data_IF_493131957801
#
_entry.id   IF_493131957801
#
_cell.length_a   1.000
_cell.length_b   1.000
_cell.length_c   1.000
_cell.angle_alpha   90.00
_cell.angle_beta   90.00
_cell.angle_gamma   90.00
#
_symmetry.space_group_name_H-M   'P 1'
#
loop_
_entity.id
_entity.type
_entity.pdbx_description
1 polymer ?
#
# COMPACT_ATOMS: atom_id res chain seq x y z
N UNK A 1 -8.52 16.27 11.97
CA UNK A 1 -8.23 17.79 12.95
C UNK A 1 -9.37 19.05 12.49
N UNK A 2 -9.21 19.81 13.65
CA UNK A 2 -10.19 20.67 13.96
C UNK A 2 -9.46 21.82 12.97
N UNK A 3 -10.62 23.05 13.31
CA UNK A 3 -10.40 24.40 12.72
C UNK A 3 -10.92 25.01 13.86
N UNK A 4 -9.94 25.92 14.23
CA UNK A 4 -10.70 27.08 15.25
C UNK A 4 -10.86 28.77 14.66
N UNK A 5 -12.00 29.63 15.20
CA UNK A 5 -12.15 30.36 14.88
C UNK A 5 -10.60 31.83 14.83
N UNK A 6 -10.43 32.23 13.92
CA UNK A 6 -9.35 32.55 12.80
C UNK A 6 -9.28 34.85 13.52
N UNK A 7 -9.16 35.32 14.33
CA UNK A 7 -9.36 36.40 14.47
C UNK A 7 -7.95 37.34 14.40
N UNK A 8 -6.80 36.41 13.89
CA UNK A 8 -5.37 36.31 14.41
C UNK A 8 -4.57 35.60 12.49
N UNK A 9 -3.63 36.20 11.44
CA UNK A 9 -4.06 35.69 10.81
C UNK A 9 -2.46 33.98 11.17
N UNK A 10 -3.31 33.51 11.42
CA UNK A 10 -2.25 31.93 12.20
C UNK A 10 -2.97 31.20 11.69
N UNK A 11 -2.52 30.05 11.11
CA UNK A 11 -3.50 28.72 11.16
C UNK A 11 -3.03 27.50 11.94
N UNK A 12 -3.97 27.37 13.14
CA UNK A 12 -4.19 26.50 14.29
C UNK A 12 -4.52 25.22 14.05
N UNK A 13 -3.74 24.06 14.18
CA UNK A 13 -4.25 22.87 13.89
C UNK A 13 -4.27 22.06 15.33
N UNK A 14 -4.88 21.36 14.93
CA UNK A 14 -5.58 20.00 16.54
C UNK A 14 -4.87 19.24 15.92
N UNK A 15 -4.04 18.08 16.50
CA UNK A 15 -3.33 17.12 16.39
C UNK A 15 -3.24 16.55 17.66
N UNK A 16 -3.50 15.27 17.50
CA UNK A 16 -3.24 14.24 18.54
C UNK A 16 -2.43 12.61 18.30
N UNK A 17 -1.16 12.53 19.18
CA UNK A 17 -0.71 11.70 18.64
C UNK A 17 -1.27 10.10 18.77
N UNK A 18 -1.01 9.36 17.88
CA UNK A 18 -1.06 7.88 18.02
C UNK A 18 -0.55 7.43 19.53
N UNK A 19 -1.31 5.97 19.75
CA UNK A 19 -0.46 5.22 20.98
C UNK A 19 1.18 5.19 20.06
N UNK A 20 1.77 4.73 19.35
CA UNK A 20 3.26 4.65 18.98
C UNK A 20 3.84 6.39 19.59
N UNK A 21 3.30 7.03 19.07
CA UNK A 21 3.54 8.29 19.30
C UNK A 21 3.69 9.06 20.90
N UNK A 22 2.57 8.71 21.34
CA UNK A 22 2.75 8.83 22.84
C UNK A 22 3.86 8.05 23.59
N UNK A 23 3.86 6.90 23.03
CA UNK A 23 5.07 5.86 23.83
C UNK A 23 6.50 6.69 23.30
N UNK A 24 6.77 6.96 21.94
CA UNK A 24 8.17 7.97 21.94
C UNK A 24 8.05 8.98 22.80
N UNK A 25 7.12 9.92 22.85
CA UNK A 25 7.13 10.81 23.57
C UNK A 25 7.26 10.77 25.05
N UNK A 26 6.58 9.71 25.65
CA UNK A 26 6.80 9.41 27.24
C UNK A 26 8.34 8.83 27.56
N UNK A 27 9.11 8.50 26.05
CA UNK A 27 10.37 8.21 26.90
C UNK A 27 11.23 9.13 27.36
N UNK A 28 10.91 10.50 26.83
CA UNK A 28 11.83 11.76 27.19
C UNK A 28 13.18 11.90 26.96
N UNK A 29 13.61 11.22 26.41
CA UNK A 29 15.08 10.68 26.28
C UNK A 29 15.52 11.93 24.58
N UNK A 30 14.83 12.46 24.38
CA UNK A 30 15.14 13.38 23.32
C UNK A 30 14.39 13.43 22.05
N UNK A 31 14.75 11.97 21.61
CA UNK A 31 14.48 11.22 20.43
C UNK A 31 13.18 11.60 19.61
N UNK A 32 12.51 12.00 20.15
CA UNK A 32 11.19 12.06 19.73
C UNK A 32 10.33 13.59 19.04
N UNK A 33 11.15 13.96 17.71
CA UNK A 33 10.82 14.82 17.08
C UNK A 33 10.03 14.85 15.93
N UNK A 34 8.84 15.64 15.48
CA UNK A 34 8.07 15.95 14.71
C UNK A 34 9.19 16.41 13.73
N UNK A 35 9.65 15.33 11.97
CA UNK A 35 10.56 16.26 11.15
C UNK A 35 10.00 16.29 9.73
N UNK A 36 8.20 15.49 9.53
CA UNK A 36 7.57 15.96 8.32
C UNK A 36 6.33 15.27 8.88
N UNK A 37 5.54 16.07 7.95
CA UNK A 37 3.83 15.98 8.18
C UNK A 37 3.20 15.91 6.43
N UNK A 38 2.47 15.20 6.12
CA UNK A 38 1.49 14.79 5.03
C UNK A 38 -0.06 15.56 5.32
N UNK A 39 -0.48 16.05 4.77
CA UNK A 39 -1.98 16.03 4.02
C UNK A 39 -2.87 14.83 3.79
N UNK A 40 -4.18 14.79 3.61
CA UNK A 40 -4.79 14.03 3.33
C UNK A 40 -6.39 14.85 3.25
N UNK A 41 -7.20 14.07 2.09
CA UNK A 41 -8.46 14.38 1.55
C UNK A 41 -9.20 13.11 1.27
N UNK A 42 -9.17 12.30 2.42
CA UNK A 42 -10.37 10.73 2.30
C UNK A 42 -11.22 11.08 2.56
N UNK A 43 -11.49 12.28 3.72
CA UNK A 43 -13.17 12.98 3.89
C UNK A 43 -13.86 13.38 2.27
N UNK A 44 -13.19 13.86 1.51
CA UNK A 44 -13.75 14.80 0.36
C UNK A 44 -14.10 13.54 -0.96
N UNK A 45 -15.60 13.76 -0.94
CA UNK A 45 -16.18 13.16 -1.98
C UNK A 45 -16.06 13.76 -3.31
N UNK A 46 -15.10 13.67 -4.28
CA UNK A 46 -15.11 14.43 -5.63
C UNK A 46 -15.91 14.03 -6.29
N UNK A 47 -17.18 13.08 -5.94
CA UNK A 47 -18.41 12.45 -7.12
C UNK A 47 -18.83 14.00 -7.13
N UNK A 48 -19.19 14.83 -6.30
CA UNK A 48 -19.87 15.63 -6.34
C UNK A 48 -19.24 17.37 -7.16
N UNK A 49 -17.65 17.28 -7.88
CA UNK A 49 -17.87 17.52 -9.10
C UNK A 49 -17.99 17.05 -10.51
N UNK A 50 -17.98 15.41 -10.19
CA UNK A 50 -18.79 15.06 -11.60
C UNK A 50 -20.11 15.13 -11.81
N UNK A 51 -20.98 15.57 -10.64
CA UNK A 51 -22.30 15.85 -10.90
C UNK A 51 -22.82 17.07 -11.07
N UNK A 52 -22.18 18.18 -10.35
CA UNK A 52 -22.38 19.38 -10.33
C UNK A 52 -21.92 20.29 -11.07
N UNK A 53 -20.34 20.05 -11.82
CA UNK A 53 -19.21 20.72 -12.63
C UNK A 53 -18.60 21.37 -11.65
N UNK A 54 -16.74 21.86 -11.96
CA UNK A 54 -16.13 22.61 -10.85
C UNK A 54 -16.61 23.53 -10.12
N UNK A 55 -17.39 24.48 -10.81
CA UNK A 55 -17.74 25.73 -10.14
C UNK A 55 -18.73 25.37 -8.84
N UNK A 56 -19.86 24.63 -9.51
CA UNK A 56 -20.87 24.76 -8.66
C UNK A 56 -20.50 23.30 -7.02
N UNK A 57 -19.68 22.52 -7.60
CA UNK A 57 -19.21 21.43 -7.31
C UNK A 57 -18.30 21.59 -5.67
N UNK A 58 -17.19 22.55 -6.42
CA UNK A 58 -16.32 22.98 -5.28
C UNK A 58 -16.58 23.76 -4.13
N UNK A 59 -17.44 24.67 -3.89
CA UNK A 59 -18.23 25.21 -3.32
C UNK A 59 -19.16 24.28 -2.79
N UNK A 60 -19.75 23.27 -3.16
CA UNK A 60 -20.62 21.98 -2.00
C UNK A 60 -19.03 21.40 -1.29
N UNK A 61 -18.36 21.60 -2.20
CA UNK A 61 -17.01 20.24 -1.01
C UNK A 61 -16.76 21.15 0.36
N UNK A 62 -16.56 22.41 0.21
CA UNK A 62 -15.86 23.37 0.97
C UNK A 62 -17.15 23.31 2.51
N UNK A 63 -18.22 23.76 1.53
CA UNK A 63 -19.58 23.66 3.10
C UNK A 63 -20.10 22.34 3.25
N UNK A 64 -19.77 20.97 2.76
CA UNK A 64 -20.40 19.84 3.17
C UNK A 64 -19.48 18.90 3.44
N UNK A 65 -18.40 19.00 3.07
CA UNK A 65 -17.60 18.16 3.89
C UNK A 65 -16.90 18.29 5.49
N UNK A 66 -17.34 17.89 6.06
CA UNK A 66 -17.20 17.63 7.43
C UNK A 66 -15.67 17.49 7.75
N UNK A 67 -15.84 18.43 9.13
CA UNK A 67 -14.65 18.41 9.68
C UNK A 67 -14.28 17.50 11.12
N UNK A 68 -13.08 16.31 10.87
CA UNK A 68 -13.10 15.39 11.96
C UNK A 68 -12.27 15.95 13.24
N UNK A 69 -12.77 15.68 14.24
CA UNK A 69 -11.56 15.71 15.06
C UNK A 69 -10.28 14.90 15.11
N UNK A 70 -9.44 15.17 15.53
CA UNK A 70 -8.35 14.23 15.78
C UNK A 70 -8.45 13.00 16.16
N UNK A 71 -8.27 11.68 15.80
CA UNK A 71 -8.16 10.63 16.11
C UNK A 71 -6.90 10.20 16.34
N UNK A 72 -7.02 9.25 17.93
CA UNK A 72 -5.38 8.24 18.16
C UNK A 72 -5.51 7.43 17.76
N UNK A 73 -6.67 6.29 16.96
CA UNK A 73 -6.40 5.15 16.27
C UNK A 73 -5.95 5.14 15.15
N UNK A 74 -4.70 4.74 14.61
CA UNK A 74 -3.89 4.90 13.38
C UNK A 74 -4.86 4.17 12.34
N UNK A 75 -5.99 3.25 12.98
CA UNK A 75 -6.62 2.58 11.98
C UNK A 75 -8.03 3.26 11.34
N UNK A 76 -8.26 4.48 12.02
CA UNK A 76 -8.99 5.36 11.67
C UNK A 76 -8.60 6.18 11.32
N UNK A 77 -7.34 6.46 11.36
CA UNK A 77 -6.38 7.60 11.04
C UNK A 77 -6.32 7.63 9.72
N UNK A 78 -5.56 8.57 8.52
CA UNK A 78 -5.65 9.07 7.30
C UNK A 78 -5.05 7.94 6.93
N UNK A 79 -5.34 7.20 5.65
CA UNK A 79 -5.61 6.17 4.59
C UNK A 79 -4.68 6.51 3.54
N UNK A 80 -5.25 7.54 3.03
CA UNK A 80 -4.60 8.51 2.05
C UNK A 80 -3.70 9.72 1.89
N UNK A 81 -2.55 9.34 2.09
CA UNK A 81 -1.51 10.58 2.39
C UNK A 81 -1.61 11.49 0.65
N UNK A 82 -1.85 12.98 0.70
CA UNK A 82 -1.08 13.45 -0.23
C UNK A 82 0.19 14.03 -0.48
N UNK A 83 0.65 14.14 -1.86
CA UNK A 83 1.95 13.92 -2.03
C UNK A 83 2.51 14.80 -2.88
N UNK A 84 3.03 15.49 -2.83
CA UNK A 84 4.13 16.68 -3.79
C UNK A 84 4.46 16.01 -4.90
N UNK A 85 4.22 16.71 -5.69
CA UNK A 85 4.35 16.59 -7.14
C UNK A 85 4.85 17.55 -7.78
N UNK A 86 6.03 17.78 -8.64
CA UNK A 86 6.78 19.13 -8.93
C UNK A 86 6.25 19.64 -10.31
N UNK A 87 5.29 18.65 -10.92
CA UNK A 87 4.84 18.91 -11.97
C UNK A 87 3.22 19.59 -12.24
N UNK A 88 2.86 21.11 -12.13
CA UNK A 88 1.63 21.57 -11.84
C UNK A 88 0.24 21.19 -13.35
N UNK A 89 1.07 20.73 -13.91
CA UNK A 89 0.12 19.73 -15.25
C UNK A 89 -0.42 18.47 -14.92
N UNK A 90 -0.13 17.90 -14.33
CA UNK A 90 -0.18 16.32 -13.55
C UNK A 90 -1.47 16.50 -13.77
N UNK A 91 -2.46 15.46 -14.53
CA UNK A 91 -4.22 15.46 -14.47
C UNK A 91 -4.79 14.37 -13.72
N UNK A 92 -3.77 12.94 -13.80
CA UNK A 92 -4.05 11.63 -13.45
C UNK A 92 -2.62 11.53 -12.44
N UNK A 93 -2.85 10.70 -12.07
CA UNK A 93 -2.00 9.27 -10.71
C UNK A 93 -2.05 8.28 -11.52
N UNK A 94 -0.67 7.45 -11.80
CA UNK A 94 -0.25 6.06 -12.31
C UNK A 94 -1.29 5.14 -11.50
N UNK A 95 -2.04 4.38 -12.04
CA UNK A 95 -2.35 3.20 -11.75
C UNK A 95 -1.45 2.00 -11.41
N UNK A 96 -1.33 0.65 -10.56
CA UNK A 96 -0.43 -0.12 -10.48
C UNK A 96 -1.96 -1.72 -9.95
N UNK A 97 -1.48 -2.32 -11.32
CA UNK A 97 -2.18 -3.67 -11.48
C UNK A 97 -0.85 -4.67 -11.37
N UNK A 98 -1.45 -6.05 -10.42
CA UNK A 98 -0.95 -6.91 -10.30
C UNK A 98 -1.51 -8.05 -11.27
N UNK A 99 -0.27 -8.83 -12.06
CA UNK A 99 -1.44 -9.84 -12.96
C UNK A 99 -0.24 -11.35 -12.65
N UNK A 100 -1.24 -12.59 -12.59
CA UNK A 100 -0.08 -13.97 -12.46
C UNK A 100 0.50 -13.93 -13.57
N UNK A 101 1.77 -14.37 -13.79
CA UNK A 101 2.39 -14.78 -15.45
C UNK A 101 3.10 -16.07 -15.47
N UNK A 102 2.74 -16.74 -14.31
CA UNK A 102 3.48 -18.21 -14.06
C UNK A 102 2.67 -18.89 -12.24
N UNK A 103 2.16 -19.95 -13.02
CA UNK A 103 1.65 -20.43 -11.94
C UNK A 103 0.02 -19.94 -11.23
N UNK A 104 -0.67 -20.71 -10.26
CA UNK A 104 -1.86 -20.28 -10.00
C UNK A 104 -1.98 -19.27 -8.33
N UNK A 105 -3.18 -18.35 -8.57
CA UNK A 105 -3.12 -17.32 -7.22
C UNK A 105 -3.25 -18.46 -6.02
N UNK A 106 -3.37 -19.73 -6.01
CA UNK A 106 -3.79 -20.73 -5.28
C UNK A 106 -2.21 -21.60 -5.13
N UNK A 107 -2.05 -21.66 -4.08
CA UNK A 107 -0.70 -22.25 -3.94
C UNK A 107 -0.90 -23.37 -3.30
N UNK A 108 -0.07 -24.72 -3.73
CA UNK A 108 -0.50 -26.18 -2.95
C UNK A 108 0.49 -25.71 -1.70
N UNK A 109 0.14 -26.67 -0.49
CA UNK A 109 1.35 -27.04 0.47
C UNK A 109 1.62 -28.76 0.46
N UNK A 110 2.87 -29.01 -0.25
CA UNK A 110 3.26 -30.06 -0.40
C UNK A 110 4.37 -30.57 -1.35
N UNK A 111 4.97 -31.03 -1.34
CA UNK A 111 6.86 -31.83 -1.61
C UNK A 111 6.93 -31.27 -2.65
N UNK A 112 5.76 -31.28 -4.26
CA UNK A 112 5.99 -29.63 -4.87
C UNK A 112 5.88 -28.78 -4.52
N UNK A 113 6.89 -27.81 -4.51
CA UNK A 113 6.12 -26.10 -3.75
C UNK A 113 5.56 -25.68 -5.21
N UNK A 114 4.92 -25.51 -5.15
CA UNK A 114 4.14 -24.43 -6.35
C UNK A 114 4.60 -23.19 -5.82
N UNK A 115 4.52 -22.14 -6.85
CA UNK A 115 4.65 -20.80 -7.05
C UNK A 115 4.49 -19.71 -7.85
N UNK A 116 3.55 -18.90 -7.24
CA UNK A 116 3.25 -17.85 -7.75
C UNK A 116 3.97 -16.91 -8.45
N UNK A 117 4.73 -16.75 -9.65
CA UNK A 117 4.90 -15.87 -10.61
C UNK A 117 4.49 -14.40 -10.36
N UNK A 118 4.73 -13.15 -9.58
CA UNK A 118 3.01 -12.20 -9.38
C UNK A 118 4.28 -11.07 -10.02
N UNK A 119 3.51 -10.36 -11.37
CA UNK A 119 4.17 -9.61 -12.21
C UNK A 119 3.11 -8.30 -11.44
N UNK A 120 4.06 -7.01 -11.42
CA UNK A 120 3.21 -5.52 -10.80
C UNK A 120 3.78 -5.14 -12.26
N UNK A 121 2.37 -3.71 -12.98
CA UNK A 121 2.88 -2.88 -13.56
C UNK A 121 2.20 -1.86 -13.01
N UNK A 122 3.03 -0.56 -13.43
CA UNK A 122 2.80 0.42 -13.14
C UNK A 122 2.13 1.02 -14.48
N UNK A 123 0.75 1.04 -14.47
CA UNK A 123 0.19 1.92 -15.85
C UNK A 123 -0.03 3.19 -15.90
N UNK A 124 -0.37 4.16 -16.81
CA UNK A 124 -1.07 5.31 -16.76
C UNK A 124 -2.56 5.27 -17.73
N UNK A 125 -2.93 6.19 -17.72
CA UNK A 125 -4.47 6.58 -18.13
C UNK A 125 -4.35 6.40 -19.52
N UNK A 126 -4.82 6.01 -20.46
CA UNK A 126 -4.71 6.08 -22.04
C UNK A 126 -3.47 5.90 -22.74
N UNK A 127 -2.38 5.45 -21.47
CA UNK A 127 -1.26 4.83 -22.29
C UNK A 127 0.29 6.28 -22.44
N UNK A 128 -0.77 7.14 -21.83
CA UNK A 128 0.39 8.26 -21.33
C UNK A 128 1.59 8.78 -20.71
N UNK A 129 2.29 9.09 -21.01
CA UNK A 129 4.57 9.25 -20.40
C UNK A 129 3.56 9.43 -18.97
N UNK A 130 4.20 8.54 -17.93
CA UNK A 130 4.03 8.97 -16.72
C UNK A 130 5.20 9.91 -16.17
N UNK A 131 4.62 10.54 -15.29
CA UNK A 131 5.77 11.72 -14.81
C UNK A 131 7.05 10.85 -14.33
N UNK A 132 7.90 11.66 -14.08
CA UNK A 132 9.37 11.14 -13.35
C UNK A 132 9.19 11.12 -12.28
N UNK A 133 8.58 11.87 -11.75
CA UNK A 133 8.65 11.97 -10.25
C UNK A 133 7.31 10.78 -9.43
N UNK A 134 6.32 10.39 -10.42
CA UNK A 134 5.20 9.40 -10.34
C UNK A 134 6.45 8.13 -10.62
N UNK A 135 6.92 8.28 -11.52
CA UNK A 135 7.67 7.00 -11.66
C UNK A 135 8.68 5.58 -10.99
N UNK A 136 7.83 4.84 -10.52
CA UNK A 136 8.26 3.76 -9.23
C UNK A 136 9.96 3.03 -9.60
N UNK A 137 10.59 3.22 -9.22
CA UNK A 137 12.37 2.70 -9.65
C UNK A 137 11.91 1.41 -8.57
N UNK A 138 11.50 1.43 -7.46
CA UNK A 138 11.03 0.16 -6.53
C UNK A 138 9.63 0.09 -6.23
N UNK A 139 9.39 -1.07 -5.63
CA UNK A 139 8.29 -1.34 -4.70
C UNK A 139 8.33 -1.91 -3.65
N UNK A 140 7.51 -1.20 -2.54
CA UNK A 140 7.56 -1.98 -0.92
C UNK A 140 6.99 -3.35 -1.43
N UNK A 141 7.03 -4.51 -0.64
CA UNK A 141 6.21 -5.60 -0.75
C UNK A 141 5.84 -6.13 0.62
N UNK A 142 4.61 -6.11 1.13
CA UNK A 142 4.20 -6.55 2.19
C UNK A 142 3.31 -7.81 2.69
N UNK A 143 3.61 -8.71 3.54
CA UNK A 143 3.32 -10.10 3.24
C UNK A 143 3.33 -10.33 4.65
N UNK A 144 2.56 -11.77 4.93
CA UNK A 144 2.48 -12.39 6.42
C UNK A 144 3.79 -13.46 5.83
N UNK A 145 4.74 -13.06 6.73
CA UNK A 145 6.19 -13.65 6.97
C UNK A 145 5.87 -15.31 7.38
N UNK A 146 4.60 -16.06 7.93
CA UNK A 146 4.30 -17.05 8.36
C UNK A 146 3.67 -17.97 7.77
N UNK A 147 3.34 -17.57 5.95
CA UNK A 147 3.23 -18.75 5.29
C UNK A 147 3.99 -18.06 4.31
N UNK A 148 4.14 -16.85 3.55
CA UNK A 148 4.88 -16.63 2.12
C UNK A 148 6.08 -16.53 2.53
N UNK A 149 6.51 -16.50 1.39
CA UNK A 149 8.51 -16.43 1.03
C UNK A 149 8.24 -15.55 -0.17
N UNK A 150 8.78 -14.62 0.09
CA UNK A 150 9.09 -13.61 -1.45
C UNK A 150 10.84 -14.46 -2.38
N UNK A 151 10.46 -14.41 -3.17
CA UNK A 151 12.13 -14.59 -3.82
C UNK A 151 12.04 -13.91 -5.40
N UNK A 152 13.14 -13.93 -6.31
CA UNK A 152 12.95 -13.42 -7.31
C UNK A 152 14.15 -14.48 -8.01
N UNK A 153 13.86 -14.45 -9.60
CA UNK A 153 14.89 -15.56 -9.99
C UNK A 153 16.58 -14.34 -10.31
N UNK A 154 16.50 -13.16 -10.00
CA UNK A 154 17.76 -12.33 -10.16
C UNK A 154 18.30 -12.40 -8.21
N UNK A 155 18.77 -12.62 -7.83
CA UNK A 155 18.75 -12.66 -6.09
C UNK A 155 19.05 -10.78 -5.87
N UNK A 156 19.66 -9.81 -6.80
CA UNK A 156 19.47 -8.19 -6.34
C UNK A 156 18.02 -7.60 -6.57
N UNK A 157 17.02 -8.39 -7.20
CA UNK A 157 16.13 -7.86 -7.23
C UNK A 157 15.38 -8.11 -6.13
N UNK A 158 15.16 -8.68 -5.30
CA UNK A 158 14.14 -8.30 -3.96
C UNK A 158 15.41 -8.23 -3.41
N UNK A 159 15.28 -7.20 -2.07
CA UNK A 159 16.41 -7.13 -0.97
C UNK A 159 15.59 -8.58 0.29
N UNK A 160 16.82 -8.65 1.21
CA UNK A 160 16.54 -9.74 2.35
C UNK A 160 15.20 -8.91 3.34
N UNK A 161 14.35 -10.03 3.27
CA UNK A 161 12.93 -9.93 4.19
C UNK A 161 13.36 -9.24 5.38
N UNK A 162 12.76 -8.01 5.67
CA UNK A 162 12.63 -8.19 7.10
C UNK A 162 11.70 -8.07 7.97
N UNK A 163 11.70 -8.58 8.65
CA UNK A 163 10.22 -9.25 9.65
C UNK A 163 9.89 -7.71 10.40
N UNK A 164 9.12 -7.27 10.41
CA UNK A 164 8.31 -6.03 11.40
C UNK A 164 7.65 -6.59 12.42
N UNK A 165 7.17 -6.15 13.29
CA UNK A 165 5.93 -6.13 14.30
C UNK A 165 4.76 -7.31 13.87
N UNK A 166 4.48 -7.85 14.31
CA UNK A 166 3.14 -9.06 13.71
C UNK A 166 3.52 -9.77 13.03
N UNK A 167 4.73 -10.16 12.65
CA UNK A 167 5.03 -11.31 11.66
C UNK A 167 5.16 -10.55 9.83
N UNK A 168 4.50 -9.49 9.62
CA UNK A 168 4.35 -8.80 8.27
C UNK A 168 5.98 -8.48 7.88
N UNK A 169 6.34 -9.46 6.77
CA UNK A 169 7.55 -9.11 6.22
C UNK A 169 7.91 -8.51 5.11
N UNK A 170 8.11 -7.33 5.12
CA UNK A 170 8.73 -6.17 4.21
C UNK A 170 9.86 -6.83 3.37
N UNK A 171 9.39 -6.36 2.00
CA UNK A 171 11.02 -6.67 0.97
C UNK A 171 11.00 -5.03 0.18
N UNK A 172 12.20 -4.86 -0.39
CA UNK A 172 11.76 -4.34 -1.60
C UNK A 172 12.10 -4.84 -2.78
N UNK A 173 11.31 -4.51 -3.99
CA UNK A 173 11.43 -5.29 -5.12
C UNK A 173 11.76 -3.85 -6.12
N UNK A 174 12.69 -4.27 -6.90
CA UNK A 174 13.38 -3.28 -7.77
C UNK A 174 12.67 -3.85 -8.81
N UNK A 175 12.47 -1.80 -9.75
CA UNK A 175 12.00 -2.61 -11.40
C UNK A 175 12.52 -3.37 -12.07
N UNK A 176 12.45 -4.34 -12.91
CA UNK A 176 12.99 -5.43 -13.71
C UNK A 176 12.91 -5.08 -14.93
N UNK A 177 11.91 -4.10 -15.82
CA UNK A 177 11.61 -3.67 -16.60
C UNK A 177 10.75 -2.56 -17.20
N UNK A 178 10.62 -1.96 -17.97
CA UNK A 178 9.58 -1.11 -18.31
C UNK A 178 8.42 -1.00 -19.36
N UNK A 179 7.23 -0.52 -19.14
CA UNK A 179 6.04 -0.93 -20.12
C UNK A 179 6.48 -0.42 -21.58
N UNK A 180 6.58 -1.39 -22.59
CA UNK A 180 6.20 -0.73 -23.63
C UNK A 180 4.84 -0.42 -24.31
N UNK A 181 4.15 0.22 -23.65
CA UNK A 181 2.69 0.38 -24.04
C UNK A 181 2.87 2.52 -24.12
N UNK A 182 3.71 2.99 -24.03
CA UNK A 182 3.89 4.05 -24.43
C UNK A 182 4.11 4.93 -22.49
N UNK A 183 3.52 4.26 -21.98
CA UNK A 183 3.47 5.06 -20.42
C UNK A 183 4.97 5.14 -19.48
N UNK A 184 5.69 4.18 -20.15
CA UNK A 184 7.26 4.19 -19.46
C UNK A 184 7.23 3.60 -18.13
N UNK A 185 6.27 3.26 -17.72
CA UNK A 185 5.54 2.66 -16.41
C UNK A 185 6.36 1.68 -15.70
N UNK A 186 6.59 1.95 -14.13
CA UNK A 186 7.87 0.61 -13.95
C UNK A 186 7.06 -0.92 -14.27
N UNK A 187 7.83 -1.71 -14.38
CA UNK A 187 7.38 -3.40 -14.06
C UNK A 187 8.68 -4.43 -12.89
N UNK A 188 7.70 -4.71 -12.19
CA UNK A 188 8.57 -5.52 -11.26
C UNK A 188 7.96 -7.00 -11.10
N UNK A 189 8.99 -7.92 -11.23
CA UNK A 189 8.54 -9.18 -11.26
C UNK A 189 9.44 -10.06 -10.08
N UNK A 190 8.06 -11.02 -8.95
CA UNK A 190 8.99 -11.41 -8.00
C UNK A 190 7.80 -12.97 -7.87
N UNK A 191 8.70 -13.95 -7.14
CA UNK A 191 7.99 -15.15 -6.63
C UNK A 191 7.19 -14.75 -5.09
N UNK A 192 6.06 -15.48 -5.20
CA UNK A 192 5.49 -16.16 -4.11
C UNK A 192 5.76 -17.86 -3.38
N UNK A 193 6.48 -17.93 -3.01
CA UNK A 193 6.81 -19.22 -2.68
C UNK A 193 5.37 -19.62 -0.86
N UNK A 194 4.71 -20.80 -0.37
CA UNK A 194 4.77 -21.12 0.38
C UNK A 194 5.52 -21.82 1.22
N UNK A 195 6.27 -21.02 2.93
CA UNK A 195 6.82 -21.59 3.65
C UNK A 195 5.90 -22.72 4.17
N UNK A 196 7.35 -23.41 4.47
CA UNK A 196 7.26 -24.71 5.25
C UNK A 196 6.09 -24.77 6.75
N UNK A 197 5.35 -25.30 6.78
CA UNK A 197 5.11 -25.26 8.19
C UNK A 197 3.97 -26.85 8.72
N UNK A 198 4.21 -27.24 9.98
CA UNK A 198 3.25 -28.47 10.48
C UNK A 198 1.71 -28.78 9.88
N UNK A 199 1.01 -29.93 9.84
CA UNK A 199 -0.18 -29.98 9.87
C UNK A 199 -1.26 -28.92 10.58
N UNK A 200 -0.73 -29.59 12.03
CA UNK A 200 -1.54 -28.25 13.25
C UNK A 200 -1.49 -27.31 13.18
N UNK A 201 -0.09 -26.43 12.37
CA UNK A 201 -0.25 -25.49 12.05
C UNK A 201 -1.18 -24.57 10.66
N UNK A 202 -1.11 -25.70 9.74
CA UNK A 202 -2.24 -25.28 9.01
C UNK A 202 -3.79 -25.20 9.45
N UNK A 203 -4.15 -26.22 10.20
CA UNK A 203 -5.53 -26.45 10.34
C UNK A 203 -5.84 -25.63 11.51
N UNK A 204 -4.75 -24.55 12.57
CA UNK A 204 -5.14 -23.55 13.13
C UNK A 204 -5.71 -22.17 12.41
N UNK A 205 -4.69 -22.20 11.41
CA UNK A 205 -4.99 -21.39 10.27
C UNK A 205 -5.83 -20.98 8.97
N UNK A 206 -6.20 -22.53 8.84
CA UNK A 206 -7.36 -22.84 7.76
C UNK A 206 -8.78 -22.37 8.43
N UNK A 207 -9.87 -22.17 7.38
CA UNK A 207 -10.90 -21.63 7.31
C UNK A 207 -12.18 -22.86 7.84
N UNK A 208 -11.24 -24.17 7.63
CA UNK A 208 -11.97 -25.46 8.31
C UNK A 208 -11.47 -26.32 8.22
N UNK A 209 -11.53 -27.41 9.59
CA UNK A 209 -10.62 -28.99 9.42
C UNK A 209 -10.45 -30.02 8.73
N UNK A 210 -11.47 -30.08 7.47
CA UNK A 210 -11.74 -30.94 6.06
C UNK A 210 -11.01 -30.26 4.98
N UNK A 211 -11.27 -29.18 4.75
CA UNK A 211 -11.08 -28.63 3.58
C UNK A 211 -10.53 -27.24 3.41
N UNK A 212 -9.93 -26.55 4.62
CA UNK A 212 -9.81 -25.40 4.83
C UNK A 212 -8.96 -24.79 3.41
N UNK A 213 -8.78 -23.12 4.02
CA UNK A 213 -7.90 -23.00 3.04
C UNK A 213 -7.18 -21.99 3.76
N UNK A 214 -5.95 -21.64 3.40
CA UNK A 214 -5.39 -20.21 4.09
C UNK A 214 -5.42 -19.15 3.64
N UNK A 215 -6.16 -17.84 3.56
CA UNK A 215 -6.27 -16.84 2.89
C UNK A 215 -5.61 -15.67 3.74
N UNK A 216 -4.42 -15.70 2.52
CA UNK A 216 -3.67 -14.09 3.20
C UNK A 216 -3.51 -13.50 1.94
N UNK A 217 -2.81 -11.96 2.10
CA UNK A 217 -2.90 -11.08 1.40
C UNK A 217 -1.50 -10.21 1.08
N UNK A 218 -1.12 -10.19 -0.46
CA UNK A 218 0.24 -9.71 -0.33
C UNK A 218 -0.08 -7.94 -0.79
N UNK A 219 0.16 -7.15 0.13
CA UNK A 219 0.42 -6.02 -0.34
C UNK A 219 1.27 -5.02 -1.11
N UNK A 220 1.00 -4.49 -2.08
CA UNK A 220 2.20 -3.50 -3.36
C UNK A 220 2.44 -2.06 -2.72
N UNK A 221 3.27 -1.35 -2.95
CA UNK A 221 2.59 0.31 -2.57
C UNK A 221 4.08 0.19 -3.34
N UNK A 222 4.05 1.27 -4.62
CA UNK A 222 5.26 1.98 -4.92
C UNK A 222 5.82 3.22 -4.47
N UNK A 223 6.83 3.18 -4.51
CA UNK A 223 8.37 3.97 -3.24
C UNK A 223 7.96 5.48 -3.91
N UNK A 224 8.00 6.03 -5.06
CA UNK A 224 7.44 7.34 -6.05
C UNK A 224 5.61 8.11 -5.29
N UNK A 225 5.32 6.54 -6.47
CA UNK A 225 3.78 7.13 -6.58
C UNK A 225 2.67 6.94 -5.64
N UNK A 226 3.41 6.06 -4.97
CA UNK A 226 2.38 6.07 -3.21
C UNK A 226 1.26 5.03 -3.80
N UNK A 227 1.15 4.24 -5.28
CA UNK A 227 0.02 3.75 -5.41
C UNK A 227 -0.07 2.81 -4.75
N UNK A 228 -0.83 2.05 -4.37
CA UNK A 228 -0.81 0.52 -3.92
C UNK A 228 -1.62 -0.39 -4.00
N UNK A 229 -1.43 -1.46 -3.90
CA UNK A 229 -2.62 -2.91 -4.61
C UNK A 229 -2.47 -4.20 -4.10
N UNK A 230 -3.18 -4.55 -3.57
CA UNK A 230 -3.57 -5.76 -2.65
C UNK A 230 -3.67 -7.03 -3.70
N UNK A 231 -3.30 -8.01 -3.70
CA UNK A 231 -3.22 -9.06 -4.12
C UNK A 231 -3.78 -10.15 -3.34
N UNK A 232 -4.93 -11.04 -3.41
CA UNK A 232 -4.79 -12.20 -2.53
C UNK A 232 -4.45 -13.78 -2.74
N UNK A 233 -4.43 -14.49 -1.75
CA UNK A 233 -3.42 -15.86 -2.18
C UNK A 233 -4.14 -16.70 -1.36
N UNK A 234 -4.12 -17.56 -1.81
CA UNK A 234 -4.97 -18.95 -1.29
C UNK A 234 -4.03 -19.87 -1.25
N UNK A 235 -4.12 -20.29 0.02
CA UNK A 235 -2.89 -21.86 0.25
C UNK A 235 -4.09 -22.53 0.48
N UNK A 236 -3.60 -23.83 0.01
CA UNK A 236 -4.52 -24.94 -0.07
C UNK A 236 -3.40 -26.39 0.46
N UNK A 237 -4.00 -27.00 0.87
CA UNK A 237 -3.22 -28.65 1.74
C UNK A 237 -3.09 -29.39 0.05
N UNK A 238 -1.96 -29.73 0.05
CA UNK A 238 -2.12 -31.12 -0.99
C UNK A 238 -3.10 -32.32 0.05
N UNK A 239 -3.56 -32.97 -1.52
CA UNK A 239 -4.16 -34.42 -1.10
C UNK A 239 -3.02 -34.85 -0.58
#
# INVERSE_FOLDING_TARGET
MGFLDHSTNNIIIDAVLTDKGRQLLARNDGSFSITRFAFGDDEVDYSIIQKFGRTVGKEKIEKNTPVFEAQTNGDLGLKYRMMSVANPFLTRLPTLTVSVTDGNTTLIRGTDTLSATLQIKQSSFNNELIDVDLRDASFIVQYDSRFINISSADSNNVSTPSVGQNNIGTIRARQTSTNSDGSEGAITTFRATVRSFTDDYYNYYATSTTSGVIVTFITITGVASGASVTQQININKSS
#
